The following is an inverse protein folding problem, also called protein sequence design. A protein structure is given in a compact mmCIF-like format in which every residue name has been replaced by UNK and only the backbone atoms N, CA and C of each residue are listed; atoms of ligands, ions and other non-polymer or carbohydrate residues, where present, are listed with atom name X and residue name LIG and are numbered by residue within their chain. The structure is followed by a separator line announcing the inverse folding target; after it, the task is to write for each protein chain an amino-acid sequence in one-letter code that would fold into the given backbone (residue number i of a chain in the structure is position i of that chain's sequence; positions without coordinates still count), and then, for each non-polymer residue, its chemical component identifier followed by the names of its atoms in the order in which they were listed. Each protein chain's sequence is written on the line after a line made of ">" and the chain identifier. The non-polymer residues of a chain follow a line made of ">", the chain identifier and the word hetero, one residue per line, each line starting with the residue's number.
data_IF_661730283013
#
_entry.id   IF_661730283013
#
_cell.length_a   1.000
_cell.length_b   1.000
_cell.length_c   1.000
_cell.angle_alpha   90.00
_cell.angle_beta   90.00
_cell.angle_gamma   90.00
#
_symmetry.space_group_name_H-M   'P 1'
#
loop_
_entity.id
_entity.type
_entity.pdbx_description
1 polymer ?
#
# COMPACT_ATOMS: atom_id res chain seq x y z
N UNK A 1 -29.98 -39.74 29.16
CA UNK A 1 -29.87 -38.61 30.07
C UNK A 1 -29.31 -36.98 29.14
N UNK A 2 -29.76 -36.31 28.82
CA UNK A 2 -29.48 -34.92 28.12
C UNK A 2 -28.47 -34.43 29.18
N UNK A 3 -26.93 -34.19 29.04
CA UNK A 3 -26.08 -33.42 29.79
C UNK A 3 -26.47 -32.07 29.52
N UNK A 4 -27.52 -30.98 30.02
CA UNK A 4 -27.48 -29.61 29.92
C UNK A 4 -26.16 -29.31 30.73
N UNK A 5 -25.18 -29.12 29.88
CA UNK A 5 -24.12 -27.97 30.43
C UNK A 5 -24.64 -26.76 31.18
N UNK A 6 -24.54 -26.91 32.55
CA UNK A 6 -25.47 -25.29 33.14
C UNK A 6 -24.76 -24.04 32.36
N UNK A 7 -25.97 -23.40 31.94
CA UNK A 7 -25.57 -22.62 31.13
C UNK A 7 -24.78 -21.40 32.15
N UNK A 8 -24.85 -21.35 32.95
CA UNK A 8 -24.13 -21.03 34.35
C UNK A 8 -22.61 -20.11 33.90
N UNK A 9 -22.53 -21.88 33.28
CA UNK A 9 -20.31 -21.40 33.32
C UNK A 9 -20.37 -20.81 31.63
N UNK A 10 -21.49 -20.94 30.49
CA UNK A 10 -21.26 -20.52 29.33
C UNK A 10 -20.89 -19.06 29.09
N UNK A 11 -21.76 -18.01 30.11
CA UNK A 11 -21.51 -16.85 30.16
C UNK A 11 -19.96 -16.15 30.67
N UNK A 12 -19.40 -16.94 31.60
CA UNK A 12 -18.11 -16.47 32.27
C UNK A 12 -16.91 -17.05 30.84
N UNK A 13 -17.23 -18.28 30.62
CA UNK A 13 -16.20 -18.76 29.65
C UNK A 13 -16.41 -17.68 28.32
N UNK A 14 -17.17 -17.11 27.91
CA UNK A 14 -17.55 -16.33 26.96
C UNK A 14 -16.81 -15.24 27.20
N UNK A 15 -16.96 -14.33 28.48
CA UNK A 15 -16.19 -13.25 28.90
C UNK A 15 -14.68 -13.07 28.81
N UNK A 16 -14.61 -14.28 29.39
CA UNK A 16 -12.54 -14.91 29.33
C UNK A 16 -12.51 -14.90 27.94
N UNK A 17 -13.08 -15.70 26.85
CA UNK A 17 -12.53 -15.86 25.51
C UNK A 17 -12.20 -14.19 24.91
N UNK A 18 -13.37 -13.58 25.08
CA UNK A 18 -13.07 -12.08 24.67
C UNK A 18 -11.60 -11.60 25.02
N UNK A 19 -11.54 -11.16 26.50
CA UNK A 19 -10.93 -10.93 26.91
C UNK A 19 -9.44 -11.13 27.07
N UNK A 20 -9.09 -12.53 26.29
CA UNK A 20 -8.13 -12.94 26.29
C UNK A 20 -7.62 -12.66 24.75
N UNK A 21 -8.80 -13.08 23.94
CA UNK A 21 -8.81 -12.58 22.49
C UNK A 21 -8.08 -11.53 21.87
N UNK A 22 -8.56 -10.43 22.91
CA UNK A 22 -8.63 -8.99 22.88
C UNK A 22 -7.06 -8.78 22.97
N UNK A 23 -6.32 -9.72 23.60
CA UNK A 23 -4.98 -9.14 24.20
C UNK A 23 -4.13 -9.46 22.98
N UNK A 24 -4.29 -10.16 22.27
CA UNK A 24 -3.43 -10.28 20.87
C UNK A 24 -3.70 -9.37 19.81
N UNK A 25 -4.36 -8.47 20.17
CA UNK A 25 -5.25 -7.32 18.67
C UNK A 25 -4.26 -6.35 19.89
N UNK A 26 -2.87 -6.30 18.97
CA UNK A 26 -2.19 -5.27 18.95
C UNK A 26 -2.47 -4.22 18.04
N UNK A 27 -2.79 -2.96 19.19
CA UNK A 27 -2.66 -1.36 18.25
C UNK A 27 -1.30 -1.05 17.48
N UNK A 28 -2.06 -1.46 15.96
CA UNK A 28 -0.95 -0.80 15.07
C UNK A 28 -0.97 0.28 14.76
N UNK A 29 -0.31 1.20 15.50
CA UNK A 29 0.29 3.13 15.29
C UNK A 29 0.06 3.35 13.88
N UNK A 30 -0.81 3.61 13.40
CA UNK A 30 0.50 4.54 12.06
C UNK A 30 1.76 4.79 12.17
N UNK A 31 2.17 4.66 11.25
CA UNK A 31 3.13 5.53 10.88
C UNK A 31 3.18 7.17 10.98
N UNK A 32 3.37 7.85 12.26
CA UNK A 32 3.38 9.06 12.26
C UNK A 32 4.33 9.40 11.32
N UNK A 33 4.04 10.22 10.18
CA UNK A 33 4.38 11.21 9.32
C UNK A 33 4.72 12.45 10.35
N UNK A 34 6.03 12.48 10.46
CA UNK A 34 6.24 14.10 10.96
C UNK A 34 6.03 14.86 9.91
N UNK A 35 5.63 16.01 10.65
CA UNK A 35 5.18 17.23 9.34
C UNK A 35 3.82 17.77 9.48
N UNK A 36 3.33 18.92 9.12
CA UNK A 36 2.00 19.30 8.80
C UNK A 36 1.54 18.99 7.45
N UNK A 37 0.24 17.72 7.83
CA UNK A 37 0.22 16.80 7.16
C UNK A 37 -1.42 17.53 6.62
N UNK A 38 -1.41 18.10 5.20
CA UNK A 38 -2.56 18.11 4.57
C UNK A 38 -2.94 17.09 3.23
N UNK A 39 -4.89 17.22 3.20
CA UNK A 39 -5.27 16.51 1.87
C UNK A 39 -5.60 17.34 0.86
N UNK A 40 -5.08 18.07 0.72
CA UNK A 40 -5.61 19.13 -0.57
C UNK A 40 -5.72 18.72 -1.54
N UNK A 41 -6.76 18.84 -2.53
CA UNK A 41 -6.77 18.25 -3.91
C UNK A 41 -6.29 18.70 -4.85
N UNK A 42 -4.94 18.89 -5.02
CA UNK A 42 -4.09 19.52 -6.13
C UNK A 42 -5.02 18.90 -7.49
N UNK A 43 -5.11 20.25 -8.40
CA UNK A 43 -5.26 19.76 -9.99
C UNK A 43 -4.03 18.37 -10.57
N UNK A 44 -2.67 19.15 -9.84
CA UNK A 44 -1.79 18.40 -10.61
C UNK A 44 -1.87 16.93 -10.13
N UNK A 45 -2.49 16.82 -8.82
CA UNK A 45 -2.81 15.22 -8.79
C UNK A 45 -3.76 13.84 -9.12
N UNK A 46 -4.07 14.19 -10.49
CA UNK A 46 -4.68 13.73 -11.35
C UNK A 46 -4.42 12.70 -12.33
N UNK A 47 -4.45 11.12 -11.84
CA UNK A 47 -4.17 9.99 -12.67
C UNK A 47 -4.69 9.89 -13.93
N UNK A 48 -4.69 9.83 -14.76
CA UNK A 48 -5.75 9.18 -15.70
C UNK A 48 -5.10 7.52 -16.29
N UNK A 49 -6.07 6.92 -16.23
CA UNK A 49 -5.74 5.17 -17.00
C UNK A 49 -6.58 4.70 -17.86
N UNK A 50 -5.97 4.66 -19.10
CA UNK A 50 -6.33 4.27 -20.34
C UNK A 50 -6.90 3.14 -20.66
N UNK A 51 -8.26 2.26 -21.16
CA UNK A 51 -8.30 1.21 -21.24
C UNK A 51 -7.31 0.68 -22.34
N UNK A 52 -6.88 -0.31 -21.95
CA UNK A 52 -5.78 -0.83 -23.16
C UNK A 52 -5.73 -2.15 -22.42
N UNK A 53 -6.97 -3.36 -22.98
CA UNK A 53 -6.44 -4.51 -22.53
C UNK A 53 -5.55 -5.43 -23.53
N UNK A 54 -4.25 -5.91 -22.61
CA UNK A 54 -3.59 -7.32 -23.10
C UNK A 54 -2.37 -6.02 -23.78
N UNK A 55 -2.17 -5.05 -23.35
CA UNK A 55 -0.69 -4.20 -23.69
C UNK A 55 0.28 -4.76 -22.97
N UNK A 56 -0.24 -4.86 -21.49
CA UNK A 56 1.22 -4.95 -20.27
C UNK A 56 1.59 -6.10 -20.24
N UNK A 57 2.27 -6.90 -19.89
CA UNK A 57 2.60 -7.93 -18.68
C UNK A 57 3.17 -7.03 -16.84
N UNK A 58 2.90 -8.35 -16.12
CA UNK A 58 3.38 -8.11 -15.22
C UNK A 58 4.59 -9.36 -14.66
N UNK A 59 5.51 -9.05 -15.36
CA UNK A 59 6.70 -9.19 -14.94
C UNK A 59 7.79 -8.44 -14.69
N UNK A 60 7.51 -7.03 -14.68
CA UNK A 60 8.46 -5.86 -14.32
C UNK A 60 9.00 -5.36 -15.65
N UNK A 61 8.97 -5.97 -16.47
CA UNK A 61 9.89 -5.06 -17.71
C UNK A 61 9.10 -3.69 -18.04
N UNK A 62 9.99 -2.95 -18.37
CA UNK A 62 9.30 -1.42 -18.65
C UNK A 62 8.88 -1.49 -19.96
N UNK A 63 8.98 -2.23 -20.88
CA UNK A 63 8.99 -2.17 -22.69
C UNK A 63 7.46 -1.99 -23.11
N UNK A 64 7.15 -2.61 -22.47
CA UNK A 64 5.55 -2.64 -22.67
C UNK A 64 4.97 -1.66 -22.25
N UNK A 65 5.39 -0.85 -21.73
CA UNK A 65 5.04 0.51 -21.02
C UNK A 65 5.03 1.71 -22.04
N UNK A 66 5.86 1.72 -22.83
CA UNK A 66 6.65 2.76 -23.99
C UNK A 66 5.48 4.14 -24.39
N UNK A 67 4.37 3.75 -24.97
CA UNK A 67 3.15 4.09 -25.17
C UNK A 67 2.29 4.34 -24.54
N UNK A 68 2.13 4.20 -23.04
CA UNK A 68 1.81 4.84 -22.07
C UNK A 68 1.86 5.90 -21.84
N UNK A 69 0.85 7.13 -21.74
CA UNK A 69 1.48 8.22 -20.61
C UNK A 69 1.79 8.13 -19.31
N UNK A 70 2.99 8.91 -18.97
CA UNK A 70 3.21 9.34 -17.87
C UNK A 70 2.75 10.50 -17.22
N UNK A 71 2.87 10.39 -15.49
CA UNK A 71 2.64 11.92 -14.84
C UNK A 71 3.50 11.39 -14.09
N UNK A 72 4.43 12.59 -13.84
CA UNK A 72 5.50 12.83 -12.74
C UNK A 72 5.29 13.63 -11.65
N UNK A 73 5.86 13.10 -11.26
CA UNK A 73 5.49 13.94 -9.50
C UNK A 73 7.14 13.96 -9.00
N UNK A 74 7.33 15.08 -7.72
CA UNK A 74 8.36 15.12 -6.99
C UNK A 74 8.13 14.60 -6.04
N UNK A 75 9.15 13.65 -5.76
CA UNK A 75 9.45 12.82 -4.29
C UNK A 75 10.01 13.57 -3.64
N UNK A 76 9.62 13.68 -2.07
CA UNK A 76 10.60 14.65 -1.02
C UNK A 76 11.16 13.67 -0.40
N UNK A 77 12.48 14.19 0.36
CA UNK A 77 13.25 13.49 1.14
C UNK A 77 12.56 12.45 2.25
N UNK A 78 13.15 11.25 1.62
CA UNK A 78 12.53 10.40 2.92
C UNK A 78 13.03 10.58 4.18
N UNK A 79 12.06 9.93 5.13
CA UNK A 79 12.13 9.68 6.41
C UNK A 79 12.92 8.92 7.13
N UNK A 80 14.38 8.47 6.61
CA UNK A 80 14.82 7.40 7.10
C UNK A 80 15.51 7.30 8.07
N UNK A 81 15.63 6.65 9.26
CA UNK A 81 16.81 6.76 10.56
C UNK A 81 17.99 6.30 10.19
N UNK A 82 17.83 5.85 9.17
CA UNK A 82 19.39 5.44 8.57
C UNK A 82 20.07 6.56 7.50
N UNK A 83 20.87 7.09 8.21
CA UNK A 83 21.63 8.59 7.80
C UNK A 83 22.49 8.23 5.80
N UNK A 84 22.98 6.57 6.36
CA UNK A 84 23.80 6.22 4.92
C UNK A 84 22.90 5.56 3.95
N UNK A 85 21.63 5.49 3.99
CA UNK A 85 21.11 5.06 3.16
C UNK A 85 19.38 5.72 2.80
N UNK A 86 19.37 7.19 3.62
CA UNK A 86 18.65 8.28 3.38
C UNK A 86 17.95 8.19 1.86
N UNK A 87 16.74 8.05 1.45
CA UNK A 87 16.37 8.60 0.18
C UNK A 87 16.34 9.69 -0.24
N UNK A 88 17.30 10.64 -1.13
CA UNK A 88 17.46 12.12 -0.79
C UNK A 88 16.27 12.90 -1.58
N UNK A 89 15.25 12.46 -1.79
CA UNK A 89 13.62 13.07 -2.88
C UNK A 89 14.45 12.89 -3.90
N UNK A 90 13.69 13.01 -5.10
CA UNK A 90 13.78 13.02 -6.32
C UNK A 90 12.50 13.04 -7.13
N UNK A 91 12.24 12.91 -8.03
CA UNK A 91 11.13 12.09 -8.94
C UNK A 91 10.83 10.95 -9.11
N UNK A 92 9.35 10.65 -9.36
CA UNK A 92 8.61 9.75 -9.80
C UNK A 92 7.58 9.58 -11.06
N UNK A 93 7.96 8.67 -12.05
CA UNK A 93 6.79 9.03 -13.11
C UNK A 93 5.32 7.63 -12.49
N UNK A 94 4.71 7.71 -12.82
CA UNK A 94 3.36 6.97 -12.12
C UNK A 94 2.58 6.61 -14.59
N UNK A 95 2.48 5.52 -14.45
CA UNK A 95 1.60 4.97 -15.82
C UNK A 95 0.79 4.25 -15.28
N UNK A 96 -0.96 4.87 -15.62
CA UNK A 96 -1.51 3.42 -15.52
C UNK A 96 -2.40 3.18 -16.66
N UNK A 97 -2.98 2.29 -16.78
CA UNK A 97 -4.10 1.99 -17.76
C UNK A 97 -4.97 0.59 -16.99
N UNK A 98 -6.14 0.54 -17.74
CA UNK A 98 -6.95 -0.68 -17.09
C UNK A 98 -7.85 -1.99 -18.56
N UNK A 99 -8.11 -2.83 -17.91
CA UNK A 99 -8.55 -3.77 -19.52
C UNK A 99 -9.74 -4.13 -18.75
N UNK A 100 -10.52 -3.21 -18.21
CA UNK A 100 -11.98 -2.92 -17.55
C UNK A 100 -12.12 -4.01 -16.43
N UNK A 101 -11.58 -5.06 -16.15
CA UNK A 101 -11.71 -5.68 -15.14
C UNK A 101 -10.56 -5.09 -13.79
N UNK A 102 -9.41 -5.07 -14.34
CA UNK A 102 -8.02 -4.96 -13.24
C UNK A 102 -7.38 -3.58 -14.17
N UNK A 103 -6.58 -2.99 -12.62
CA UNK A 103 -5.87 -1.70 -13.21
C UNK A 103 -4.27 -1.66 -12.36
N UNK A 104 -3.49 -1.45 -13.42
CA UNK A 104 -2.07 -2.10 -13.76
C UNK A 104 -1.09 -0.32 -13.68
N UNK A 105 -0.32 -0.11 -12.38
CA UNK A 105 0.35 0.72 -12.23
C UNK A 105 1.95 0.17 -12.90
N UNK A 106 2.38 1.11 -13.36
CA UNK A 106 4.25 1.20 -13.25
C UNK A 106 4.44 2.18 -12.98
N UNK A 107 4.91 2.47 -11.80
CA UNK A 107 6.00 3.00 -10.69
C UNK A 107 7.45 3.25 -11.26
N UNK A 108 7.95 4.40 -11.63
CA UNK A 108 9.18 4.14 -12.16
C UNK A 108 9.79 5.71 -10.84
N UNK A 109 11.27 5.35 -10.65
CA UNK A 109 11.98 6.41 -9.39
C UNK A 109 13.36 6.28 -10.24
N UNK A 110 13.70 7.18 -10.10
CA UNK A 110 15.18 7.21 -10.71
C UNK A 110 16.06 6.88 -9.41
N UNK A 111 17.08 5.80 -9.67
CA UNK A 111 18.42 5.39 -8.99
C UNK A 111 18.41 3.90 -9.30
N UNK A 112 19.67 3.54 -8.73
CA UNK A 112 20.60 1.92 -8.74
C UNK A 112 19.19 1.46 -8.22
N UNK A 113 18.19 1.20 -7.75
CA UNK A 113 17.14 -0.01 -7.27
C UNK A 113 17.13 -0.82 -8.22
N UNK A 114 17.81 -2.07 -8.12
CA UNK A 114 17.17 -3.44 -8.70
C UNK A 114 16.59 -3.76 -7.84
N UNK A 115 15.50 -4.22 -8.21
CA UNK A 115 14.46 -5.38 -7.50
C UNK A 115 15.14 -6.75 -7.41
N UNK A 116 14.64 -7.13 -6.27
CA UNK A 116 15.51 -8.43 -6.13
C UNK A 116 13.90 -9.06 -5.08
N UNK A 117 13.80 -10.45 -5.64
CA UNK A 117 12.90 -11.57 -4.98
C UNK A 117 13.47 -11.82 -3.61
N UNK A 118 12.18 -11.40 -2.48
CA UNK A 118 12.23 -11.51 -1.08
C UNK A 118 12.09 -12.82 -1.28
#
# INVERSE_FOLDING_TARGET
>A
MSSFLPMYFLRPFLVAFVIFGSIRVGLVNSHEESGEWHCDQDSESRVVAEFKPGLVTLDGHADDWKDVEGFEFSLLEALDPDREHEYKGGKMTIKALHDGKDVYFMLQVDGNYVYSKG
#
